data_IF_873901920508
#
_entry.id   IF_873901920508
#
_cell.length_a   1.000
_cell.length_b   1.000
_cell.length_c   1.000
_cell.angle_alpha   90.00
_cell.angle_beta   90.00
_cell.angle_gamma   90.00
#
_symmetry.space_group_name_H-M   'P 1'
#
loop_
_entity.id
_entity.type
_entity.pdbx_description
1 polymer ?
#
# COMPACT_ATOMS: atom_id res chain seq x y z
N UNK A 1 24.14 7.99 2.73
CA UNK A 1 24.67 6.54 2.17
C UNK A 1 24.41 6.41 1.32
N UNK A 2 25.52 5.70 0.61
CA UNK A 2 25.38 5.81 -1.23
C UNK A 2 24.24 4.43 -1.06
N UNK A 3 23.56 4.60 -2.63
CA UNK A 3 22.19 4.35 -2.76
C UNK A 3 22.38 2.61 -3.17
N UNK A 4 23.68 2.40 -3.68
CA UNK A 4 23.64 0.80 -4.00
C UNK A 4 23.43 -0.16 -2.65
N UNK A 5 23.89 0.19 -1.35
CA UNK A 5 24.16 0.09 -0.16
C UNK A 5 22.23 0.15 0.60
N UNK A 6 21.72 0.86 0.01
CA UNK A 6 20.58 0.86 0.98
C UNK A 6 19.45 0.32 0.09
N UNK A 7 18.50 -0.35 1.30
CA UNK A 7 17.39 -1.12 0.65
C UNK A 7 16.06 0.14 1.39
N UNK A 8 15.04 0.15 0.60
CA UNK A 8 13.93 1.18 0.87
C UNK A 8 12.80 0.42 1.41
N UNK A 9 11.77 0.91 1.77
CA UNK A 9 10.63 0.52 2.49
C UNK A 9 9.20 1.19 2.15
N UNK A 10 8.70 1.17 1.67
CA UNK A 10 7.20 1.93 1.54
C UNK A 10 6.00 0.88 1.70
N UNK A 11 5.33 0.93 2.93
CA UNK A 11 4.59 -0.72 3.21
C UNK A 11 3.35 -1.07 2.03
N UNK A 12 3.24 -1.63 1.70
CA UNK A 12 2.50 -2.45 0.68
C UNK A 12 2.81 -1.85 -0.65
N UNK A 13 3.83 -1.02 -0.95
CA UNK A 13 4.06 -0.76 -1.99
C UNK A 13 5.53 -0.77 -2.19
N UNK A 14 6.22 -0.25 -1.74
CA UNK A 14 8.06 -0.98 -2.44
C UNK A 14 8.15 -1.86 -0.92
N UNK A 15 9.54 -2.32 -1.11
CA UNK A 15 10.29 -3.50 -0.67
C UNK A 15 11.85 -3.83 -1.11
N UNK A 16 12.77 -3.42 -0.65
CA UNK A 16 14.08 -3.49 -1.05
C UNK A 16 14.57 -2.26 -2.24
N UNK A 17 14.56 -3.07 -3.48
CA UNK A 17 14.79 -2.31 -4.44
C UNK A 17 13.76 -2.54 -5.67
N UNK A 18 12.93 -3.41 -5.80
CA UNK A 18 12.03 -4.26 -6.42
C UNK A 18 12.42 -4.50 -7.58
N UNK A 19 13.31 -5.19 -7.39
CA UNK A 19 14.35 -5.46 -9.11
C UNK A 19 13.57 -6.71 -9.62
N UNK A 20 12.64 -7.76 -8.10
CA UNK A 20 11.82 -8.10 -9.50
C UNK A 20 10.41 -7.94 -9.69
N UNK A 21 9.99 -6.64 -9.81
CA UNK A 21 8.83 -5.97 -10.33
C UNK A 21 9.39 -5.63 -11.77
N UNK A 22 8.01 -5.86 -12.93
CA UNK A 22 7.84 -5.70 -14.37
C UNK A 22 8.11 -4.69 -13.74
N UNK A 23 9.46 -3.87 -15.92
CA UNK A 23 8.85 -2.65 -16.38
C UNK A 23 7.85 -1.61 -15.84
N UNK A 24 6.62 -2.53 -15.78
CA UNK A 24 4.95 -1.55 -15.71
C UNK A 24 4.53 -1.38 -14.48
N UNK A 25 5.47 -1.51 -13.67
CA UNK A 25 4.91 -1.75 -11.79
C UNK A 25 6.49 -0.95 -11.44
N UNK A 26 6.13 -0.31 -10.40
CA UNK A 26 7.29 0.38 -9.76
C UNK A 26 8.52 -0.26 -8.80
N UNK A 27 9.81 -0.05 -9.86
CA UNK A 27 10.82 -0.66 -9.75
C UNK A 27 11.93 0.32 -9.66
N UNK A 28 13.24 0.14 -9.07
CA UNK A 28 14.62 0.83 -9.81
C UNK A 28 14.64 0.35 -11.27
N UNK A 29 14.15 -0.77 -12.40
CA UNK A 29 14.13 -0.42 -13.75
C UNK A 29 13.21 0.45 -14.16
N UNK A 30 12.56 1.21 -13.76
CA UNK A 30 11.44 2.04 -14.10
C UNK A 30 12.61 3.60 -13.78
N UNK A 31 12.71 3.66 -12.48
CA UNK A 31 12.98 5.24 -12.06
C UNK A 31 13.63 4.83 -10.83
N UNK A 32 14.81 5.93 -10.43
CA UNK A 32 15.68 5.93 -9.06
C UNK A 32 14.88 6.44 -7.95
N UNK A 33 13.59 7.20 -7.94
CA UNK A 33 12.98 7.84 -7.24
C UNK A 33 11.71 8.06 -7.41
N UNK A 34 10.75 7.65 -6.20
CA UNK A 34 9.28 7.44 -6.42
C UNK A 34 8.55 8.10 -5.01
N UNK A 35 7.91 8.94 -5.04
CA UNK A 35 7.07 9.81 -4.60
C UNK A 35 5.53 9.34 -4.68
N UNK A 36 4.86 8.94 -3.45
CA UNK A 36 3.85 8.27 -3.52
C UNK A 36 2.53 8.83 -2.42
N UNK A 37 1.47 9.07 -3.32
CA UNK A 37 0.46 9.39 -1.94
C UNK A 37 -0.22 8.71 -1.09
N UNK A 38 -0.15 8.99 0.24
CA UNK A 38 0.30 8.45 1.63
C UNK A 38 -0.67 7.61 2.06
N UNK A 39 -2.23 7.73 1.19
CA UNK A 39 -2.51 6.64 1.66
C UNK A 39 -2.93 5.65 0.89
N UNK A 40 -2.33 5.41 -0.14
CA UNK A 40 -1.73 3.92 -1.18
C UNK A 40 -1.16 3.24 -0.49
N UNK A 41 -0.21 3.28 0.26
CA UNK A 41 0.30 3.14 1.43
C UNK A 41 -0.56 2.33 2.38
N UNK A 42 0.19 1.06 3.22
CA UNK A 42 -0.39 0.52 4.44
C UNK A 42 -0.12 1.47 5.76
N UNK A 43 0.68 2.01 5.36
CA UNK A 43 0.94 3.36 6.50
C UNK A 43 1.36 4.62 5.85
N UNK A 44 1.25 5.82 5.74
CA UNK A 44 1.64 6.81 5.56
C UNK A 44 3.45 6.96 5.86
N UNK A 45 4.12 5.52 5.53
CA UNK A 45 5.67 5.75 6.28
C UNK A 45 6.31 5.38 4.52
N UNK A 46 7.85 6.04 4.59
CA UNK A 46 8.90 5.92 3.73
C UNK A 46 9.61 6.03 4.53
N UNK A 47 10.75 4.60 4.34
CA UNK A 47 12.45 4.59 5.34
C UNK A 47 12.95 3.76 4.07
N UNK A 48 14.78 3.97 5.14
CA UNK A 48 15.93 3.41 3.94
C UNK A 48 16.36 2.91 5.28
N UNK A 49 16.82 1.36 4.53
CA UNK A 49 18.27 0.60 5.60
C UNK A 49 19.27 0.50 4.74
N UNK A 50 20.56 0.82 5.72
CA UNK A 50 21.74 0.76 4.98
C UNK A 50 22.11 -0.58 5.84
N UNK A 51 22.58 -1.72 4.53
CA UNK A 51 23.08 -2.84 5.39
C UNK A 51 24.41 -2.55 5.87
N UNK A 52 25.06 -1.76 5.17
CA UNK A 52 26.76 -1.65 5.06
C UNK A 52 26.81 -1.15 6.86
N UNK A 53 25.87 -0.30 6.89
CA UNK A 53 26.13 0.49 8.66
C UNK A 53 25.30 0.03 9.84
N UNK A 54 23.96 -0.92 9.49
CA UNK A 54 23.04 -1.31 10.25
C UNK A 54 22.71 -0.72 10.55
N UNK A 55 22.14 0.48 9.86
CA UNK A 55 21.13 1.69 10.19
C UNK A 55 20.02 2.00 9.31
N UNK A 56 19.23 2.80 10.08
CA UNK A 56 18.07 2.60 9.14
C UNK A 56 17.56 4.37 9.78
N UNK A 57 17.06 4.83 8.59
CA UNK A 57 15.96 6.00 8.78
C UNK A 57 14.66 5.97 8.49
N UNK A 58 13.61 6.33 9.12
CA UNK A 58 12.19 6.81 8.61
C UNK A 58 11.17 7.64 8.99
N UNK A 59 10.99 8.19 7.82
CA UNK A 59 9.60 9.31 7.99
C UNK A 59 8.22 8.70 8.20
N UNK A 60 7.58 9.03 9.11
CA UNK A 60 6.29 9.30 9.53
C UNK A 60 5.25 10.30 9.48
N UNK A 61 4.10 10.09 8.68
CA UNK A 61 2.93 11.54 8.51
C UNK A 61 2.71 11.13 9.67
N UNK A 62 2.24 11.52 10.98
CA UNK A 62 0.75 12.44 11.87
C UNK A 62 0.00 12.68 10.98
N UNK A 63 -0.87 12.07 10.87
CA UNK A 63 -2.02 12.35 10.03
C UNK A 63 -3.35 13.23 11.31
N UNK A 64 -3.22 14.54 11.55
CA UNK A 64 -4.64 14.51 12.11
C UNK A 64 -5.89 13.70 11.53
N UNK A 65 -6.96 13.68 12.11
CA UNK A 65 -8.05 12.91 12.19
C UNK A 65 -8.78 14.20 11.19
N UNK A 66 -8.92 14.50 9.90
CA UNK A 66 -9.26 15.51 9.37
C UNK A 66 -10.33 14.52 8.39
N UNK A 67 -11.75 15.35 7.97
CA UNK A 67 -12.79 14.98 7.40
C UNK A 67 -11.97 14.44 5.80
N UNK A 68 -12.55 13.08 5.42
CA UNK A 68 -11.77 13.02 3.85
C UNK A 68 -12.69 14.18 3.12
N UNK A 69 -11.56 14.28 2.21
CA UNK A 69 -11.73 15.16 0.66
C UNK A 69 -12.60 14.77 -0.31
N UNK A 70 -13.11 15.05 -0.80
CA UNK A 70 -14.13 14.40 -1.94
C UNK A 70 -13.29 13.76 -2.78
N UNK A 71 -14.03 12.00 -3.04
CA UNK A 71 -13.28 11.59 -3.83
C UNK A 71 -14.33 11.50 -5.31
N UNK A 72 -13.40 11.79 -6.18
CA UNK A 72 -14.24 11.84 -7.79
C UNK A 72 -13.86 10.47 -8.52
N UNK A 73 -15.09 9.65 -8.68
CA UNK A 73 -14.79 8.29 -9.74
C UNK A 73 -14.96 8.84 -10.96
N UNK A 74 -13.90 8.23 -11.27
CA UNK A 74 -13.43 8.42 -12.95
C UNK A 74 -14.78 7.29 -13.02
N UNK A 75 -14.93 7.57 -14.76
CA UNK A 75 -15.75 6.59 -15.46
C UNK A 75 -15.16 5.03 -15.82
N UNK A 76 -14.07 4.86 -15.23
CA UNK A 76 -13.52 3.73 -15.42
C UNK A 76 -12.99 2.83 -14.11
N UNK A 77 -14.07 3.21 -13.07
CA UNK A 77 -13.72 2.90 -11.43
C UNK A 77 -12.56 3.60 -10.78
N UNK A 78 -11.70 4.29 -11.27
CA UNK A 78 -10.63 4.58 -10.62
C UNK A 78 -11.27 6.05 -9.80
N UNK A 79 -10.76 6.19 -8.56
CA UNK A 79 -10.83 7.26 -7.95
C UNK A 79 -9.84 8.29 -8.00
N UNK A 80 -10.20 10.09 -8.00
CA UNK A 80 -9.02 11.08 -7.75
C UNK A 80 -9.44 11.88 -7.29
N UNK A 81 -8.70 12.23 -5.57
CA UNK A 81 -8.97 13.22 -4.75
C UNK A 81 -9.19 14.10 -6.01
N UNK A 82 -10.04 15.15 -6.22
CA UNK A 82 -10.51 16.59 -6.52
C UNK A 82 -10.33 17.51 -5.05
N UNK A 83 -10.21 18.75 -5.46
CA UNK A 83 -9.80 19.68 -4.10
C UNK A 83 -9.36 19.34 -3.26
N UNK A 84 -9.62 20.60 -2.10
CA UNK A 84 -8.79 20.85 -1.09
C UNK A 84 -8.30 19.60 -0.31
N UNK A 85 -7.21 19.00 -0.27
CA UNK A 85 -6.89 17.73 0.45
C UNK A 85 -6.16 17.96 1.62
N UNK A 86 -6.05 16.87 2.85
CA UNK A 86 -4.59 16.84 3.70
C UNK A 86 -3.89 16.23 3.28
N UNK A 87 -3.82 14.99 2.86
CA UNK A 87 -2.74 14.14 2.42
C UNK A 87 -1.76 14.59 1.48
N UNK A 88 -0.87 14.01 1.87
CA UNK A 88 0.40 14.23 1.57
C UNK A 88 1.12 12.84 0.98
N UNK A 89 2.76 13.29 0.66
CA UNK A 89 2.80 11.61 0.09
C UNK A 89 4.73 11.96 0.91
N UNK A 90 5.20 10.49 1.15
CA UNK A 90 5.85 10.10 1.55
C UNK A 90 6.59 9.23 0.23
N UNK A 91 8.28 8.99 0.17
CA UNK A 91 8.90 8.37 -0.83
C UNK A 91 10.67 8.43 -0.06
N UNK A 92 11.13 8.64 -1.55
CA UNK A 92 12.57 8.42 -1.86
C UNK A 92 12.91 8.80 -2.97
N UNK A 93 13.84 10.10 -2.93
CA UNK A 93 15.57 10.30 -4.22
C UNK A 93 16.20 9.46 -4.56
N UNK A 94 16.99 9.27 -4.96
CA UNK A 94 18.14 8.72 -5.56
C UNK A 94 19.04 9.01 -6.82
N UNK A 95 18.66 10.01 -7.61
CA UNK A 95 18.82 10.05 -8.50
C UNK A 95 20.72 10.55 -8.62
N UNK A 96 20.73 11.21 -7.68
CA UNK A 96 22.23 11.67 -7.16
C UNK A 96 22.85 10.73 -6.71
N UNK A 97 22.59 9.70 -6.51
CA UNK A 97 23.69 8.17 -5.94
C UNK A 97 23.35 8.04 -4.56
N UNK A 98 22.57 9.27 -3.88
CA UNK A 98 22.54 9.12 -2.36
C UNK A 98 21.12 8.91 -1.84
N UNK A 99 20.96 8.02 -1.13
CA UNK A 99 19.82 7.45 -0.82
C UNK A 99 19.15 9.05 0.47
N UNK A 100 18.20 9.23 -0.11
CA UNK A 100 17.65 10.58 0.78
C UNK A 100 16.09 9.94 0.48
N UNK A 101 14.70 10.01 1.67
CA UNK A 101 13.58 9.85 1.99
C UNK A 101 13.02 11.72 1.71
N UNK A 102 11.74 11.40 0.93
CA UNK A 102 11.23 12.44 0.40
C UNK A 102 9.58 12.62 0.91
N UNK A 103 9.52 13.81 1.92
CA UNK A 103 8.01 13.83 2.18
C UNK A 103 7.62 15.28 1.50
N UNK A 104 5.90 14.83 2.09
CA UNK A 104 5.67 16.65 1.81
C UNK A 104 4.17 16.50 1.61
N UNK A 105 3.40 17.81 0.95
CA UNK A 105 2.02 17.87 0.89
C UNK A 105 1.91 19.49 0.29
N UNK A 106 0.71 19.82 -0.76
CA UNK A 106 0.14 18.43 -1.00
C UNK A 106 0.82 17.23 -1.79
N UNK A 107 0.02 16.02 -1.92
CA UNK A 107 0.80 14.80 -2.54
C UNK A 107 0.96 15.18 -3.74
N UNK A 108 2.52 14.43 -4.27
CA UNK A 108 2.57 14.17 -5.25
C UNK A 108 2.64 12.03 -5.94
N UNK A 109 2.75 11.87 -6.63
CA UNK A 109 3.16 10.69 -7.32
C UNK A 109 3.72 10.96 -8.47
N UNK A 110 4.88 10.61 -8.33
CA UNK A 110 6.41 10.73 -9.47
C UNK A 110 7.13 9.54 -9.21
N UNK A 111 7.56 9.46 -10.44
CA UNK A 111 8.05 10.07 -11.60
C UNK A 111 6.77 9.69 -12.58
N UNK A 112 6.24 8.51 -12.42
CA UNK A 112 4.69 7.94 -12.55
C UNK A 112 3.92 7.32 -11.48
N UNK A 113 2.55 7.61 -11.83
CA UNK A 113 1.76 6.91 -11.04
C UNK A 113 1.22 5.62 -11.71
N UNK A 114 1.19 4.86 -9.89
CA UNK A 114 0.48 2.84 -10.27
C UNK A 114 -0.61 3.17 -10.63
N UNK A 115 -1.76 2.94 -11.17
CA UNK A 115 -3.10 2.52 -11.15
C UNK A 115 -3.11 1.25 -10.62
N UNK A 116 -3.17 0.27 -11.45
CA UNK A 116 -3.45 -1.17 -11.23
C UNK A 116 -2.66 -1.87 -12.32
N UNK A 117 -2.49 -3.39 -11.99
CA UNK A 117 -2.38 -4.46 -12.75
C UNK A 117 -1.49 -4.06 -13.75
N UNK A 118 -0.15 -3.87 -13.28
CA UNK A 118 0.57 -3.58 -14.03
C UNK A 118 0.45 -2.20 -14.51
N UNK A 119 0.29 -1.44 -14.70
CA UNK A 119 -0.11 0.02 -15.46
C UNK A 119 0.39 1.13 -14.29
N UNK A 120 1.07 1.79 -15.34
CA UNK A 120 2.02 3.09 -14.84
C UNK A 120 1.35 4.04 -16.10
N UNK A 121 0.98 5.39 -15.41
CA UNK A 121 0.31 6.28 -15.91
C UNK A 121 0.87 7.34 -15.93
N UNK A 122 0.79 8.88 -16.33
CA UNK A 122 1.78 9.99 -16.12
C UNK A 122 1.50 10.65 -14.37
N UNK A 123 2.88 11.06 -13.74
CA UNK A 123 2.86 12.42 -12.90
C UNK A 123 1.90 12.77 -12.54
N UNK A 124 1.41 12.79 -11.24
CA UNK A 124 0.16 13.86 -10.37
C UNK A 124 0.82 14.57 -9.55
N UNK A 125 0.63 15.82 -9.93
CA UNK A 125 1.16 16.94 -9.05
C UNK A 125 -0.39 17.61 -8.65
N UNK A 126 -0.56 17.71 -6.74
CA UNK A 126 -1.64 18.55 -6.46
C UNK A 126 -0.88 20.08 -6.10
N UNK A 127 -1.45 21.00 -5.62
CA UNK A 127 -1.20 22.69 -5.42
C UNK A 127 -1.93 22.72 -4.43
N UNK A 128 -1.70 23.29 -3.24
CA UNK A 128 -2.25 24.00 -1.95
C UNK A 128 -2.38 25.30 -2.36
N UNK A 129 -3.25 26.05 -2.70
CA UNK A 129 -3.76 27.67 -2.10
C UNK A 129 -3.89 27.74 -0.94
N UNK A 130 -3.26 29.05 -0.54
CA UNK A 130 -2.96 29.43 0.50
C UNK A 130 -3.19 30.88 0.82
N UNK A 131 -4.20 31.73 1.03
CA UNK A 131 -4.22 32.56 1.01
C UNK A 131 -3.92 33.57 2.10
N UNK A 132 -3.82 34.89 2.03
CA UNK A 132 -3.01 36.44 3.03
C UNK A 132 -3.15 35.82 4.04
N UNK A 133 -1.78 35.51 4.50
CA UNK A 133 -2.15 35.29 6.51
C UNK A 133 -2.82 33.96 6.77
N UNK A 134 -3.17 32.82 5.87
CA UNK A 134 -3.28 31.16 5.95
C UNK A 134 -1.65 30.76 6.36
N UNK A 135 -2.25 30.03 7.80
CA UNK A 135 -0.98 29.09 7.93
C UNK A 135 -1.80 27.29 7.89
N UNK A 136 -0.79 26.91 7.53
CA UNK A 136 -1.22 25.38 7.47
C UNK A 136 0.32 24.64 8.35
N UNK A 137 0.07 23.78 9.57
CA UNK A 137 1.16 23.18 9.94
C UNK A 137 0.42 21.62 9.66
N UNK A 138 2.54 20.92 9.30
CA UNK A 138 2.41 19.48 9.26
C UNK A 138 3.20 18.89 9.67
N UNK A 139 3.12 17.93 10.18
CA UNK A 139 4.14 17.42 11.24
C UNK A 139 4.26 16.08 10.59
N UNK A 140 5.64 15.53 10.61
CA UNK A 140 6.36 14.33 10.01
C UNK A 140 7.05 13.56 11.54
N UNK A 141 7.33 12.64 11.64
CA UNK A 141 8.31 11.96 13.09
C UNK A 141 8.78 11.26 12.00
N UNK A 142 10.20 11.27 11.96
CA UNK A 142 11.52 10.70 11.77
C UNK A 142 11.84 10.12 13.16
N UNK A 143 12.48 8.52 12.35
CA UNK A 143 12.42 7.43 13.77
C UNK A 143 13.77 6.78 13.21
N UNK A 144 14.91 6.80 14.20
CA UNK A 144 16.33 6.06 13.40
C UNK A 144 16.23 4.67 14.37
N UNK A 145 16.82 4.14 13.90
CA UNK A 145 17.20 2.92 13.94
C UNK A 145 18.53 2.47 13.82
N UNK A 146 19.05 1.02 14.31
CA UNK A 146 19.87 0.12 14.40
C UNK A 146 19.18 -1.41 14.56
N UNK A 147 19.80 -1.46 13.15
CA UNK A 147 18.59 -3.37 13.19
C UNK A 147 20.01 -4.49 12.43
N UNK A 148 19.69 -5.67 12.53
CA UNK A 148 20.51 -6.46 12.00
C UNK A 148 20.53 -6.71 10.43
N UNK A 149 19.44 -6.83 10.13
CA UNK A 149 19.10 -6.90 9.19
C UNK A 149 17.72 -6.51 8.57
N UNK A 150 18.06 -6.05 7.31
CA UNK A 150 16.41 -5.46 6.47
C UNK A 150 14.85 -6.33 6.83
N UNK A 151 14.83 -7.37 7.62
CA UNK A 151 13.51 -8.00 7.62
C UNK A 151 13.79 -7.16 9.03
N UNK A 152 14.36 -7.15 10.57
CA UNK A 152 14.12 -7.03 11.68
C UNK A 152 14.09 -5.57 11.40
N UNK A 153 14.32 -4.73 10.41
CA UNK A 153 14.12 -3.26 10.14
C UNK A 153 12.78 -2.73 9.84
N UNK A 154 12.33 -4.08 8.84
CA UNK A 154 10.68 -3.90 8.49
C UNK A 154 9.65 -4.12 9.68
N UNK A 155 10.39 -4.37 11.05
CA UNK A 155 9.74 -5.50 11.98
C UNK A 155 9.37 -4.64 12.79
N UNK A 156 10.87 -3.66 12.82
CA UNK A 156 10.58 -2.79 14.25
C UNK A 156 9.72 -0.99 13.50
N UNK A 157 10.32 -1.32 12.50
CA UNK A 157 9.69 0.10 12.11
C UNK A 157 8.00 0.24 11.61
N UNK A 158 7.60 -1.16 11.13
CA UNK A 158 5.97 -1.18 11.57
C UNK A 158 5.90 -1.44 12.64
N UNK A 159 6.26 -2.17 13.59
CA UNK A 159 6.03 -2.11 14.85
C UNK A 159 5.68 -0.90 15.64
N UNK A 160 7.07 0.08 15.16
CA UNK A 160 6.82 1.78 15.96
C UNK A 160 6.08 2.53 15.06
N UNK A 161 5.51 2.78 13.52
CA UNK A 161 4.39 2.83 12.95
C UNK A 161 3.42 2.44 13.83
N UNK A 162 2.71 1.57 14.41
CA UNK A 162 1.71 1.02 14.39
C UNK A 162 1.96 1.66 15.95
N UNK A 163 2.50 1.34 17.08
CA UNK A 163 2.43 2.25 18.21
C UNK A 163 1.81 3.49 18.39
N UNK A 164 2.83 3.96 17.13
CA UNK A 164 2.80 5.94 17.18
C UNK A 164 1.37 6.18 16.98
N UNK A 165 0.45 5.82 15.41
CA UNK A 165 -0.67 5.57 14.67
C UNK A 165 -2.02 4.94 16.31
N UNK A 166 -1.69 4.14 16.57
CA UNK A 166 -2.36 3.85 17.55
C UNK A 166 -3.95 3.52 16.97
N UNK A 167 -3.96 2.60 16.01
CA UNK A 167 -5.08 2.32 15.39
C UNK A 167 -6.27 1.66 16.22
N UNK A 168 -7.24 2.46 16.65
CA UNK A 168 -8.28 1.83 17.01
C UNK A 168 -8.98 1.26 16.72
N UNK A 169 -9.65 -0.13 17.57
CA UNK A 169 -10.63 -1.52 16.47
C UNK A 169 -11.77 -0.87 16.24
N UNK A 170 -11.86 -1.07 14.89
CA UNK A 170 -13.45 -0.57 14.80
C UNK A 170 -13.82 -1.62 15.12
N UNK A 171 -15.24 -0.97 15.94
CA UNK A 171 -16.33 -2.02 16.46
C UNK A 171 -17.16 -2.39 15.22
N UNK A 172 -16.99 -3.52 14.56
CA UNK A 172 -17.90 -3.84 14.02
C UNK A 172 -19.12 -4.51 14.75
N UNK A 173 -20.32 -4.29 14.38
CA UNK A 173 -21.72 -4.58 14.60
C UNK A 173 -21.77 -6.55 13.70
N UNK A 174 -21.07 -7.11 14.06
CA UNK A 174 -20.46 -8.30 13.40
C UNK A 174 -20.50 -9.43 14.22
N UNK A 175 -21.63 -10.67 13.80
CA UNK A 175 -21.05 -11.63 14.91
C UNK A 175 -20.29 -12.65 14.18
N UNK A 176 -18.64 -12.73 14.81
CA UNK A 176 -17.98 -13.69 13.57
C UNK A 176 -18.53 -15.18 13.85
N UNK A 177 -19.48 -15.91 14.95
CA UNK A 177 -19.70 -16.79 14.75
C UNK A 177 -20.68 -17.23 13.75
N UNK A 178 -21.62 -16.35 13.56
CA UNK A 178 -22.37 -16.29 12.71
C UNK A 178 -21.49 -15.85 10.61
N UNK A 179 -20.57 -15.07 10.93
CA UNK A 179 -19.57 -14.87 9.86
C UNK A 179 -18.67 -16.29 9.20
N UNK A 180 -18.40 -16.85 10.41
CA UNK A 180 -17.44 -18.29 10.26
C UNK A 180 -18.69 -19.44 9.76
N UNK A 181 -19.78 -19.56 10.68
CA UNK A 181 -20.74 -20.12 9.77
C UNK A 181 -21.36 -19.88 8.07
N UNK A 182 -21.25 -18.95 8.01
CA UNK A 182 -21.74 -18.57 6.38
C UNK A 182 -20.54 -18.68 5.41
N UNK A 183 -19.37 -18.04 6.00
CA UNK A 183 -18.43 -18.96 5.18
C UNK A 183 -17.57 -20.49 4.63
N UNK A 184 -18.02 -21.42 5.91
CA UNK A 184 -18.24 -22.05 6.46
C UNK A 184 -19.52 -22.81 5.04
N UNK A 185 -20.58 -23.07 5.31
CA UNK A 185 -21.38 -23.27 4.42
C UNK A 185 -21.76 -22.19 3.29
N UNK A 186 -20.95 -21.71 2.77
CA UNK A 186 -20.31 -21.08 1.55
C UNK A 186 -19.66 -22.20 0.93
N UNK A 187 -18.40 -22.42 1.30
CA UNK A 187 -17.31 -23.89 1.09
C UNK A 187 -17.98 -25.04 0.89
N UNK A 188 -19.06 -25.58 2.04
CA UNK A 188 -19.58 -26.60 1.32
C UNK A 188 -20.72 -26.67 0.08
N UNK A 189 -21.26 -25.71 0.03
CA UNK A 189 -22.18 -25.39 -1.04
C UNK A 189 -21.22 -25.23 -2.80
N UNK A 190 -19.78 -24.30 -2.60
CA UNK A 190 -18.90 -24.37 -3.66
C UNK A 190 -18.23 -25.53 -4.11
N UNK A 191 -18.30 -26.80 -3.27
CA UNK A 191 -17.50 -28.04 -3.47
C UNK A 191 -18.33 -28.76 -4.80
N UNK A 192 -17.16 -28.78 -6.06
CA UNK A 192 -17.48 -29.47 -7.16
C UNK A 192 -16.58 -31.32 -6.80
N UNK A 193 -17.78 -32.26 -7.49
CA UNK A 193 -16.88 -32.77 -7.53
C UNK A 193 -17.46 -33.57 -9.31
N UNK A 194 -16.34 -33.22 -10.01
CA UNK A 194 -16.42 -33.12 -11.54
C UNK A 194 -15.44 -33.75 -12.10
N UNK A 195 -14.76 -34.56 -13.15
CA UNK A 195 -14.39 -35.16 -13.73
C UNK A 195 -13.14 -35.31 -13.02
N UNK A 196 -13.58 -36.33 -12.01
CA UNK A 196 -12.76 -37.05 -11.37
C UNK A 196 -12.08 -36.22 -10.16
N UNK A 197 -12.24 -35.02 -10.27
CA UNK A 197 -11.17 -33.89 -8.94
C UNK A 197 -12.39 -33.79 -8.13
N UNK A 198 -12.17 -33.27 -7.52
CA UNK A 198 -12.76 -32.52 -5.72
C UNK A 198 -12.06 -31.70 -5.65
N UNK A 199 -13.29 -30.59 -5.35
CA UNK A 199 -12.30 -29.24 -5.19
C UNK A 199 -13.52 -28.06 -4.87
N UNK A 200 -13.11 -26.91 -4.47
CA UNK A 200 -13.81 -25.87 -4.18
C UNK A 200 -14.17 -25.55 -5.13
N UNK A 201 -14.93 -24.65 -6.25
CA UNK A 201 -14.83 -23.93 -7.33
C UNK A 201 -15.03 -21.91 -6.81
N UNK A 202 -14.48 -21.57 -7.45
CA UNK A 202 -14.69 -19.86 -7.56
C UNK A 202 -16.11 -19.34 -7.10
N UNK A 203 -16.13 -18.59 -7.20
CA UNK A 203 -17.70 -17.50 -7.14
C UNK A 203 -17.62 -16.69 -8.47
N UNK A 204 -19.12 -17.08 -9.09
CA UNK A 204 -19.82 -15.89 -10.15
C UNK A 204 -20.27 -14.60 -9.60
N UNK A 205 -19.02 -14.17 -10.23
CA UNK A 205 -19.53 -12.30 -9.57
C UNK A 205 -20.01 -11.90 -10.63
N UNK A 206 -20.88 -12.57 -11.53
CA UNK A 206 -21.53 -11.59 -12.88
C UNK A 206 -22.87 -12.01 -12.35
N UNK A 207 -23.18 -12.64 -11.93
CA UNK A 207 -24.62 -13.06 -10.96
C UNK A 207 -25.09 -12.63 -9.71
N UNK A 208 -26.23 -11.73 -9.58
CA UNK A 208 -26.51 -11.64 -8.55
C UNK A 208 -27.00 -12.71 -7.05
N UNK A 209 -26.61 -13.92 -7.92
CA UNK A 209 -27.28 -15.42 -6.82
C UNK A 209 -25.61 -15.73 -6.33
N UNK A 210 -24.51 -15.35 -6.38
CA UNK A 210 -23.55 -15.87 -5.96
C UNK A 210 -23.28 -17.08 -6.32
N UNK A 211 -23.44 -17.40 -7.44
CA UNK A 211 -23.12 -19.23 -7.45
C UNK A 211 -21.61 -19.63 -8.12
N UNK A 212 -21.74 -20.82 -7.48
CA UNK A 212 -20.38 -21.59 -7.98
C UNK A 212 -19.99 -20.98 -9.28
N UNK A 213 -18.87 -20.87 -10.07
CA UNK A 213 -18.24 -20.51 -11.02
C UNK A 213 -18.30 -22.17 -11.36
N UNK A 214 -18.15 -23.00 -11.46
CA UNK A 214 -17.53 -24.65 -11.57
C UNK A 214 -16.54 -24.51 -12.40
N UNK A 215 -15.58 -23.59 -12.09
CA UNK A 215 -14.39 -23.77 -12.39
C UNK A 215 -13.17 -23.86 -11.59
N UNK A 216 -12.08 -24.87 -11.80
CA UNK A 216 -11.10 -25.21 -11.14
C UNK A 216 -9.85 -23.93 -11.36
N UNK A 217 -10.06 -23.18 -9.89
CA UNK A 217 -9.07 -21.96 -9.87
C UNK A 217 -7.85 -22.37 -8.80
N UNK A 218 -7.09 -23.21 -9.65
CA UNK A 218 -5.97 -23.56 -8.92
C UNK A 218 -4.54 -22.14 -8.79
N UNK A 219 -3.97 -21.77 -7.99
CA UNK A 219 -3.00 -20.44 -7.64
C UNK A 219 -3.73 -19.45 -7.19
N UNK A 220 -4.86 -19.12 -8.11
CA UNK A 220 -5.30 -17.58 -7.69
C UNK A 220 -5.86 -17.80 -6.34
N UNK A 221 -5.06 -16.95 -5.18
CA UNK A 221 -5.37 -17.09 -4.08
C UNK A 221 -5.03 -18.22 -2.85
N UNK A 222 -4.55 -19.14 -3.81
CA UNK A 222 -3.95 -20.75 -3.21
C UNK A 222 -4.84 -21.23 -2.49
N UNK A 223 -6.26 -20.77 -2.50
CA UNK A 223 -7.90 -21.32 -1.47
C UNK A 223 -8.35 -22.73 -1.57
N UNK A 224 -7.62 -23.45 -2.61
CA UNK A 224 -8.30 -24.52 -3.24
C UNK A 224 -8.17 -25.32 -2.46
N UNK A 225 -6.69 -25.29 -1.86
CA UNK A 225 -5.75 -26.65 -1.13
C UNK A 225 -5.75 -26.49 0.05
N UNK A 226 -6.26 -25.72 0.47
CA UNK A 226 -6.83 -25.00 2.08
C UNK A 226 -7.68 -25.59 2.29
N UNK A 227 -8.98 -25.81 1.84
CA UNK A 227 -10.03 -25.39 2.07
C UNK A 227 -10.63 -27.07 1.62
#
# INVERSE_FOLDING_TARGET
>A
YDTDQCDFYLPGFWYHQNLRSPNTAPSFHVAKSWNVREDRLSAPLSGVFSQQAGASLSVLRQIDAQPADALIPLAQGEVILGGPTSLGYVGFDNETGKAKLTFGYPYIETPKRYTRKLTLTPAIYTFAKLDKGEKKTLTWTLHEGREADYGKYVADTWNYCFDRINPQPIKADVNVAEVKKNLTGYFRESYVDKYDLKYNSGLSLLTDKCEPANELELGFCGRVLLN
#
